data_IF_860676473612
#
_entry.id   IF_860676473612
#
_cell.length_a   1.000
_cell.length_b   1.000
_cell.length_c   1.000
_cell.angle_alpha   90.00
_cell.angle_beta   90.00
_cell.angle_gamma   90.00
#
_symmetry.space_group_name_H-M   'P 1'
#
loop_
_entity.id
_entity.type
_entity.pdbx_description
1 polymer ?
#
# COMPACT_ATOMS: atom_id res chain seq x y z
N UNK A 1 32.62 5.70 -5.74
CA UNK A 1 31.79 4.70 -6.37
C UNK A 1 30.54 4.65 -5.50
N UNK A 2 29.10 4.95 -6.18
CA UNK A 2 27.74 4.26 -5.34
C UNK A 2 28.29 2.97 -5.78
N UNK A 3 27.77 2.43 -4.28
CA UNK A 3 27.63 0.48 -4.10
C UNK A 3 26.94 0.57 -4.85
N UNK A 4 26.61 -0.65 -5.44
CA UNK A 4 25.53 -1.76 -6.20
C UNK A 4 25.58 -2.52 -4.90
N UNK A 5 23.91 -2.40 -4.73
CA UNK A 5 23.28 -1.97 -5.79
C UNK A 5 23.03 -1.04 -5.13
N UNK A 6 22.47 0.32 -6.25
CA UNK A 6 21.70 1.48 -5.72
C UNK A 6 20.87 1.80 -4.64
N UNK A 7 20.33 2.26 -3.67
CA UNK A 7 19.37 2.89 -3.30
C UNK A 7 18.02 2.29 -3.28
N UNK A 8 17.90 1.22 -2.29
CA UNK A 8 17.29 -0.43 -2.49
C UNK A 8 16.01 -0.19 -3.19
N UNK A 9 16.15 -0.27 -4.56
CA UNK A 9 15.10 -0.67 -5.52
C UNK A 9 14.39 -2.27 -5.27
N UNK A 10 13.90 -2.06 -3.84
CA UNK A 10 13.38 -3.03 -3.09
C UNK A 10 11.80 -3.02 -3.51
N UNK A 11 11.50 -1.70 -3.16
CA UNK A 11 10.38 -1.40 -3.28
C UNK A 11 9.51 -1.75 -4.82
N UNK A 12 10.00 -1.42 -5.95
CA UNK A 12 10.22 -1.61 -7.11
C UNK A 12 9.91 -3.04 -7.40
N UNK A 13 10.74 -3.98 -7.17
CA UNK A 13 11.56 -5.82 -7.22
C UNK A 13 9.82 -6.08 -6.63
N UNK A 14 9.75 -5.28 -5.04
CA UNK A 14 8.25 -5.98 -4.55
C UNK A 14 6.59 -6.02 -5.52
N UNK A 15 6.72 -4.50 -5.84
CA UNK A 15 5.53 -4.39 -6.56
C UNK A 15 5.94 -5.19 -7.74
N UNK A 16 6.72 -5.18 -8.81
CA UNK A 16 7.05 -5.89 -9.69
C UNK A 16 6.59 -7.42 -9.79
N UNK A 17 7.51 -8.41 -8.26
CA UNK A 17 6.66 -9.30 -8.34
C UNK A 17 5.30 -9.88 -8.02
N UNK A 18 4.67 -8.62 -7.32
CA UNK A 18 3.44 -9.12 -7.09
C UNK A 18 2.52 -8.36 -8.55
N UNK A 19 2.27 -7.71 -9.22
CA UNK A 19 2.21 -7.37 -10.46
C UNK A 19 2.01 -8.53 -11.48
N UNK A 20 3.57 -9.28 -11.19
CA UNK A 20 3.76 -10.39 -12.23
C UNK A 20 2.42 -11.45 -12.30
N UNK A 21 2.06 -11.95 -11.35
CA UNK A 21 0.97 -12.46 -10.77
C UNK A 21 0.07 -12.55 -11.90
N UNK A 22 -0.06 -11.30 -12.39
CA UNK A 22 -1.50 -11.13 -13.47
C UNK A 22 -0.88 -10.39 -14.62
N UNK A 23 0.19 -10.19 -14.92
CA UNK A 23 0.12 -10.02 -16.44
C UNK A 23 1.62 -11.06 -17.27
N UNK A 24 1.87 -11.71 -16.26
CA UNK A 24 2.90 -12.77 -17.07
C UNK A 24 4.03 -12.39 -17.68
N UNK A 25 4.55 -11.41 -17.27
CA UNK A 25 5.86 -11.07 -17.93
C UNK A 25 6.43 -9.61 -17.07
N UNK A 26 7.36 -9.89 -16.22
CA UNK A 26 8.04 -9.82 -15.43
C UNK A 26 8.81 -7.86 -15.94
N UNK A 27 9.30 -8.05 -16.95
CA UNK A 27 9.79 -6.50 -18.09
C UNK A 27 8.79 -5.83 -17.48
N UNK A 28 7.52 -5.62 -18.18
CA UNK A 28 5.94 -5.10 -17.89
C UNK A 28 6.07 -5.13 -16.79
N UNK A 29 5.86 -5.84 -15.49
CA UNK A 29 5.56 -5.23 -14.18
C UNK A 29 6.42 -4.42 -13.58
N UNK A 30 7.94 -5.04 -14.30
CA UNK A 30 8.83 -4.06 -13.41
C UNK A 30 8.84 -2.69 -14.13
N UNK A 31 8.60 -2.06 -15.36
CA UNK A 31 7.60 -0.73 -15.66
C UNK A 31 6.92 -0.13 -15.14
N UNK A 32 5.66 -1.31 -14.51
CA UNK A 32 4.72 -0.48 -14.28
C UNK A 32 4.90 -0.57 -12.88
N UNK A 33 6.06 -0.84 -12.10
CA UNK A 33 6.52 -0.76 -10.84
C UNK A 33 7.60 0.43 -10.86
N UNK A 34 8.35 1.04 -11.94
CA UNK A 34 9.04 2.38 -11.86
C UNK A 34 8.12 3.19 -12.00
N UNK A 35 6.87 3.31 -12.74
CA UNK A 35 5.85 4.20 -12.69
C UNK A 35 5.15 4.40 -10.98
N UNK A 36 5.19 3.47 -10.87
CA UNK A 36 4.31 3.51 -9.21
C UNK A 36 5.57 4.59 -8.15
N UNK A 37 6.56 3.83 -8.33
CA UNK A 37 7.35 4.38 -7.27
C UNK A 37 8.09 5.81 -7.51
N UNK A 38 8.11 6.08 -8.87
CA UNK A 38 8.36 7.98 -9.03
C UNK A 38 7.02 8.61 -9.05
N UNK A 39 6.07 8.38 -8.89
CA UNK A 39 4.72 8.94 -8.83
C UNK A 39 4.89 9.52 -7.17
N UNK A 40 4.75 10.67 -7.18
CA UNK A 40 4.54 11.74 -5.87
C UNK A 40 3.08 11.38 -5.40
N UNK A 41 2.36 11.39 -6.50
CA UNK A 41 0.89 11.16 -5.74
C UNK A 41 0.72 10.19 -5.20
N UNK A 42 0.96 8.58 -5.84
CA UNK A 42 0.98 7.21 -4.92
C UNK A 42 1.58 7.52 -3.67
N UNK A 43 3.00 7.88 -3.95
CA UNK A 43 3.79 7.59 -2.67
C UNK A 43 2.97 8.94 -1.66
N UNK A 44 2.48 9.82 -1.68
CA UNK A 44 1.98 10.91 -0.71
C UNK A 44 0.44 10.02 -0.24
N UNK A 45 -0.31 8.92 -0.91
CA UNK A 45 -1.34 8.37 -0.76
C UNK A 45 -0.71 6.99 0.04
N UNK A 46 0.34 5.97 -0.32
CA UNK A 46 0.88 4.87 0.37
C UNK A 46 1.19 5.57 1.93
N UNK A 47 1.99 7.66 2.29
CA UNK A 47 2.22 7.36 3.37
C UNK A 47 0.88 7.83 4.29
N UNK A 48 -0.12 8.60 3.90
CA UNK A 48 -1.43 8.55 4.24
C UNK A 48 -1.80 7.23 4.66
N UNK A 49 -2.02 6.26 3.99
CA UNK A 49 -2.54 5.25 4.67
C UNK A 49 -1.62 4.57 5.52
N UNK A 50 -0.57 4.76 5.65
CA UNK A 50 0.55 4.27 6.47
C UNK A 50 0.39 4.70 8.08
N UNK A 51 0.00 6.06 7.76
CA UNK A 51 -0.10 7.23 9.10
C UNK A 51 -1.94 6.61 10.03
N UNK A 52 -2.72 6.65 8.83
CA UNK A 52 -3.74 6.26 9.63
C UNK A 52 -3.51 4.98 10.41
N UNK A 53 -3.07 3.94 9.71
CA UNK A 53 -2.88 2.82 10.40
C UNK A 53 -2.27 2.83 11.50
N UNK A 54 -0.61 3.57 11.45
CA UNK A 54 -0.22 3.81 12.66
C UNK A 54 -0.83 4.33 13.84
N UNK A 55 -1.36 5.47 13.51
CA UNK A 55 -2.90 6.03 14.28
C UNK A 55 -3.98 5.02 14.95
N UNK A 56 -4.47 4.01 13.97
CA UNK A 56 -5.41 2.95 14.16
C UNK A 56 -6.52 3.40 13.72
N UNK A 57 -6.38 4.46 12.92
CA UNK A 57 -7.65 5.08 12.27
C UNK A 57 -8.07 4.65 10.81
N UNK A 58 -8.95 4.86 10.58
CA UNK A 58 -9.83 4.50 8.84
C UNK A 58 -8.86 4.82 8.15
N UNK A 59 -8.20 4.18 7.49
CA UNK A 59 -7.49 4.01 6.07
C UNK A 59 -8.03 4.96 5.23
N UNK A 60 -9.60 4.53 4.76
CA UNK A 60 -9.90 5.09 3.54
C UNK A 60 -10.25 3.60 2.24
N UNK A 61 -9.01 2.84 2.73
CA UNK A 61 -8.84 2.13 1.50
C UNK A 61 -10.50 0.84 1.62
N UNK A 62 -10.94 0.39 0.41
CA UNK A 62 -11.98 -0.60 0.72
C UNK A 62 -11.61 -1.84 0.65
N UNK A 63 -10.26 -2.44 -0.11
CA UNK A 63 -9.62 -3.58 0.37
C UNK A 63 -8.99 -3.44 2.08
N UNK A 64 -8.99 -2.84 2.76
CA UNK A 64 -8.07 -3.07 4.44
C UNK A 64 -8.73 -3.83 5.16
N UNK A 65 -8.57 -4.90 5.67
CA UNK A 65 -9.45 -5.56 6.41
C UNK A 65 -9.74 -5.07 7.55
N UNK A 66 -8.55 -4.20 8.22
CA UNK A 66 -8.72 -3.37 9.48
C UNK A 66 -10.45 -2.28 9.68
N UNK A 67 -10.49 -1.57 8.39
CA UNK A 67 -11.19 -1.01 7.94
C UNK A 67 -12.87 -1.97 7.49
N UNK A 68 -12.68 -2.33 6.76
CA UNK A 68 -13.85 -3.64 6.59
C UNK A 68 -14.32 -3.56 7.93
N UNK A 69 -13.77 -4.43 8.94
CA UNK A 69 -13.85 -5.04 10.44
C UNK A 69 -14.93 -3.64 10.89
N UNK A 70 -14.06 -2.61 11.33
CA UNK A 70 -14.64 -1.40 12.30
C UNK A 70 -16.15 -0.95 11.19
N UNK A 71 -16.06 -1.14 9.98
CA UNK A 71 -17.70 -0.47 9.25
C UNK A 71 -18.23 -1.74 9.49
N UNK A 72 -17.92 -2.92 9.72
CA UNK A 72 -18.94 -4.18 9.74
C UNK A 72 -19.14 -4.30 11.34
N UNK A 73 -18.36 -4.03 12.13
CA UNK A 73 -18.69 -4.00 13.65
C UNK A 73 -19.76 -3.62 13.77
N UNK A 74 -20.83 -4.36 14.81
CA UNK A 74 -22.12 -3.93 15.05
C UNK A 74 -21.88 -3.20 16.04
N UNK A 75 -22.96 -1.99 15.93
CA UNK A 75 -22.43 -0.28 16.80
C UNK A 75 -22.47 -0.76 18.40
N UNK A 76 -21.46 -0.33 18.94
CA UNK A 76 -21.51 -0.05 20.46
C UNK A 76 -22.84 0.51 20.81
N UNK A 77 -23.36 -0.66 21.21
CA UNK A 77 -24.19 0.49 22.28
C UNK A 77 -23.82 0.90 22.78
N UNK A 78 -23.93 2.40 23.17
CA UNK A 78 -23.43 3.09 24.45
C UNK A 78 -24.47 2.86 25.13
N UNK A 79 -24.29 2.37 26.11
CA UNK A 79 -25.46 2.35 27.47
C UNK A 79 -25.16 3.59 27.97
N UNK A 80 -26.12 4.53 27.50
CA UNK A 80 -26.18 5.78 28.47
C UNK A 80 -26.68 5.08 29.77
N UNK A 81 -26.76 5.22 30.75
CA UNK A 81 -26.67 4.74 31.99
C UNK A 81 -27.93 6.72 32.35
#
# INVERSE_FOLDING_TARGET
>A
MSAYPPADDRLKHLLAQEINCSVDTFKLALWIADGIVKSPEIRAELERIADAHHKSQPCGDRHCAHCFEVQTAPPTQETSA
#
